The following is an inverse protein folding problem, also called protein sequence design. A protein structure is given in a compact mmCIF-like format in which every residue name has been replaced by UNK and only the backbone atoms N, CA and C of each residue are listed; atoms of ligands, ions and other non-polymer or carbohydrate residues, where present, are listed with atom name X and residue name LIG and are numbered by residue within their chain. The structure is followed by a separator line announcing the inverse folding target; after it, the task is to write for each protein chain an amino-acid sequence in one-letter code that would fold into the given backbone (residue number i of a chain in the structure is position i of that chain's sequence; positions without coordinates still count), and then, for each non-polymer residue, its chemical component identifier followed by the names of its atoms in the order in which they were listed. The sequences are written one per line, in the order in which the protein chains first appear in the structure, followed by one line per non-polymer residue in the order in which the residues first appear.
data_IF_265683765739
#
_entry.id   IF_265683765739
#
_cell.length_a   1.000
_cell.length_b   1.000
_cell.length_c   1.000
_cell.angle_alpha   90.00
_cell.angle_beta   90.00
_cell.angle_gamma   90.00
#
_symmetry.space_group_name_H-M   'P 1'
#
loop_
_entity.id
_entity.type
_entity.pdbx_description
1 polymer ?
#
# COMPACT_ATOMS: atom_id res chain seq x y z
N UNK A 1 9.85 -4.45 19.26
CA UNK A 1 10.65 -4.62 17.91
C UNK A 1 10.17 -5.49 16.80
N UNK A 2 10.04 -5.24 15.74
CA UNK A 2 8.89 -5.65 14.75
C UNK A 2 7.70 -6.22 14.99
N UNK A 3 7.58 -6.56 15.72
CA UNK A 3 5.79 -6.83 16.66
C UNK A 3 4.78 -5.70 16.53
N UNK A 4 5.46 -4.02 16.42
CA UNK A 4 4.51 -3.18 16.72
C UNK A 4 4.43 -2.74 15.83
N UNK A 5 5.20 -2.93 14.49
CA UNK A 5 4.82 -2.19 13.23
C UNK A 5 3.81 -3.16 12.36
N UNK A 6 3.67 -4.48 12.61
CA UNK A 6 2.22 -5.16 11.67
C UNK A 6 0.93 -4.53 11.85
N UNK A 7 0.58 -3.98 12.92
CA UNK A 7 -0.27 -3.64 13.20
C UNK A 7 -1.03 -2.31 11.93
N UNK A 8 -0.20 -2.04 11.44
CA UNK A 8 0.01 -0.88 10.43
C UNK A 8 0.18 -1.12 8.98
N UNK A 9 0.18 -2.97 8.35
CA UNK A 9 0.61 -2.81 7.26
C UNK A 9 -0.46 -3.81 6.85
N UNK A 10 -1.59 -3.92 7.97
CA UNK A 10 -2.90 -4.46 7.43
C UNK A 10 -3.42 -3.57 6.71
N UNK A 11 -3.74 -2.79 7.69
CA UNK A 11 -4.16 -1.55 6.44
C UNK A 11 -4.07 -0.93 5.73
N UNK A 12 -2.73 -0.88 5.07
CA UNK A 12 -2.19 0.04 3.81
C UNK A 12 -2.17 -1.58 2.98
N UNK A 13 -2.32 -2.26 3.40
CA UNK A 13 -2.27 -3.42 2.11
C UNK A 13 -3.95 -3.47 1.69
N UNK A 14 -4.51 -3.43 2.59
CA UNK A 14 -5.92 -3.54 1.82
C UNK A 14 -6.31 -2.22 1.43
N UNK A 15 -5.74 -0.95 1.67
CA UNK A 15 -6.03 0.52 0.54
C UNK A 15 -5.15 -0.24 -0.53
N UNK A 16 -3.73 -1.02 -0.51
CA UNK A 16 -3.27 -0.19 -1.82
C UNK A 16 -4.19 -1.75 -2.74
N UNK A 17 -4.44 -2.75 -2.29
CA UNK A 17 -5.76 -3.76 -2.96
C UNK A 17 -6.70 -2.87 -3.56
N UNK A 18 -7.43 -1.86 -3.12
CA UNK A 18 -8.58 -1.09 -3.57
C UNK A 18 -8.12 0.00 -4.38
N UNK A 19 -7.19 0.02 -4.41
CA UNK A 19 -6.37 1.40 -5.10
C UNK A 19 -5.99 0.40 -6.35
N UNK A 20 -5.42 -0.78 -6.33
CA UNK A 20 -5.01 -1.38 -7.73
C UNK A 20 -6.27 -2.18 -8.24
N UNK A 21 -7.56 -2.44 -7.53
CA UNK A 21 -8.92 -2.53 -8.40
C UNK A 21 -9.19 -1.57 -8.63
N UNK A 22 -9.73 -0.44 -8.45
CA UNK A 22 -10.14 0.81 -9.08
C UNK A 22 -9.13 1.19 -10.36
N UNK A 23 -7.84 1.06 -10.23
CA UNK A 23 -6.81 1.61 -11.42
C UNK A 23 -7.26 0.20 -12.40
N UNK A 24 -7.08 -0.98 -11.76
CA UNK A 24 -7.37 -1.99 -12.73
C UNK A 24 -8.76 -2.17 -13.70
N UNK A 25 -9.61 -1.26 -13.63
CA UNK A 25 -10.95 -0.73 -13.47
C UNK A 25 -11.37 0.17 -14.58
N UNK A 26 -10.07 0.94 -14.77
CA UNK A 26 -9.95 1.94 -15.45
C UNK A 26 -9.90 3.41 -14.95
N UNK A 27 -10.05 3.24 -13.52
CA UNK A 27 -10.20 4.69 -12.51
C UNK A 27 -8.45 5.31 -13.16
N UNK A 28 -8.44 6.00 -13.60
CA UNK A 28 -7.41 7.27 -14.21
C UNK A 28 -7.22 8.16 -13.10
N UNK A 29 -7.76 8.62 -11.59
CA UNK A 29 -7.65 9.68 -11.10
C UNK A 29 -6.12 9.39 -10.55
N UNK A 30 -5.68 10.72 -10.80
CA UNK A 30 -4.28 10.88 -10.54
C UNK A 30 -4.66 10.64 -8.48
N UNK A 31 -5.29 10.64 -7.94
CA UNK A 31 -5.27 10.41 -6.35
C UNK A 31 -5.29 8.73 -6.36
N UNK A 32 -5.56 8.34 -7.43
CA UNK A 32 -5.63 6.64 -7.29
C UNK A 32 -4.01 6.27 -7.08
N UNK A 33 -3.94 6.72 -8.68
CA UNK A 33 -2.39 6.19 -8.92
C UNK A 33 -0.95 6.66 -8.00
N UNK A 34 -1.18 8.04 -7.09
CA UNK A 34 -0.77 8.53 -6.28
C UNK A 34 -0.59 7.76 -5.10
N UNK A 35 -1.87 7.08 -4.50
CA UNK A 35 -2.00 6.01 -3.17
C UNK A 35 -1.32 4.99 -3.33
N UNK A 36 -1.67 4.32 -4.81
CA UNK A 36 -1.08 2.95 -4.94
C UNK A 36 0.63 3.02 -4.63
N UNK A 37 1.69 4.49 -4.99
CA UNK A 37 2.89 4.95 -4.67
C UNK A 37 3.05 5.22 -3.04
N UNK A 38 2.16 5.80 -2.59
CA UNK A 38 1.90 5.74 -1.07
C UNK A 38 2.72 4.74 -0.38
N UNK A 39 1.29 3.93 -0.66
CA UNK A 39 1.35 2.51 -0.24
C UNK A 39 2.06 1.34 -0.23
N UNK A 40 2.85 1.42 -1.54
CA UNK A 40 4.18 0.76 -2.17
C UNK A 40 5.17 1.30 -1.24
N UNK A 41 5.68 2.79 -0.82
CA UNK A 41 6.35 3.40 -0.11
C UNK A 41 6.18 2.75 1.48
N UNK A 42 4.75 3.22 1.64
CA UNK A 42 4.90 2.37 3.14
C UNK A 42 4.83 1.08 3.69
N UNK A 43 4.35 -0.45 2.70
CA UNK A 43 4.73 -1.31 3.11
C UNK A 43 6.25 -1.69 3.03
N UNK A 44 6.92 -1.09 1.73
CA UNK A 44 8.42 -1.47 1.71
C UNK A 44 9.46 -0.44 3.18
N UNK A 45 8.93 0.68 3.32
CA UNK A 45 9.49 1.10 4.60
C UNK A 45 8.75 0.58 5.83
N UNK A 46 8.17 -0.22 5.79
CA UNK A 46 7.51 -1.30 7.08
C UNK A 46 8.39 -2.57 7.39
N UNK A 47 8.50 -3.11 6.02
CA UNK A 47 8.69 -4.60 6.12
C UNK A 47 10.81 -4.55 6.24
N UNK A 48 11.37 -3.56 5.89
CA UNK A 48 12.75 -3.07 5.77
C UNK A 48 13.86 -4.32 5.19
N UNK A 49 13.74 -5.69 5.88
CA UNK A 49 14.40 -6.64 4.91
C UNK A 49 13.92 -7.96 4.89
N UNK A 50 12.92 -7.94 3.36
CA UNK A 50 12.17 -8.94 2.74
C UNK A 50 12.88 -10.02 1.91
N UNK A 51 14.32 -9.93 2.24
CA UNK A 51 15.41 -10.51 1.57
C UNK A 51 15.31 -11.97 2.38
#
# INVERSE_FOLDING_TARGET
SIRNRFPYLDPLNHLQIELLKRHRAGDTDERVVQGIHLTINGIAAGLRNSG
#
